data_IF_503381905985
#
_entry.id   IF_503381905985
#
_cell.length_a   1.000
_cell.length_b   1.000
_cell.length_c   1.000
_cell.angle_alpha   90.00
_cell.angle_beta   90.00
_cell.angle_gamma   90.00
#
_symmetry.space_group_name_H-M   'P 1'
#
loop_
_entity.id
_entity.type
_entity.pdbx_description
1 polymer ?
#
# COMPACT_ATOMS: atom_id res chain seq x y z
N UNK A 1 17.25 -41.73 -26.80
CA UNK A 1 18.74 -41.07 -26.24
C UNK A 1 18.81 -39.91 -26.57
N UNK A 2 17.66 -39.04 -25.85
CA UNK A 2 18.25 -37.08 -25.90
C UNK A 2 19.21 -36.79 -25.13
N UNK A 3 19.83 -36.44 -25.92
CA UNK A 3 21.57 -35.40 -25.24
C UNK A 3 21.16 -34.14 -24.88
N UNK A 4 20.89 -34.32 -24.09
CA UNK A 4 20.93 -32.83 -23.32
C UNK A 4 22.28 -32.57 -23.00
N UNK A 5 22.39 -30.96 -23.26
CA UNK A 5 23.81 -30.70 -23.11
C UNK A 5 24.00 -30.79 -21.66
N UNK A 6 25.49 -30.57 -21.23
CA UNK A 6 26.05 -30.59 -19.61
C UNK A 6 25.91 -29.30 -19.66
N UNK A 7 24.77 -29.13 -18.08
CA UNK A 7 24.41 -28.27 -17.51
C UNK A 7 25.56 -27.50 -16.86
N UNK A 8 26.54 -25.90 -17.29
CA UNK A 8 27.12 -25.58 -16.76
C UNK A 8 27.21 -25.47 -15.11
N UNK A 9 28.31 -25.91 -13.99
CA UNK A 9 28.30 -25.75 -12.83
C UNK A 9 27.82 -24.71 -11.69
N UNK A 10 27.95 -23.48 -12.99
CA UNK A 10 28.30 -22.17 -12.23
C UNK A 10 26.76 -21.90 -12.41
N UNK A 11 25.94 -22.16 -13.47
CA UNK A 11 24.10 -22.06 -13.92
C UNK A 11 23.58 -22.87 -12.58
N UNK A 12 24.03 -23.74 -12.09
CA UNK A 12 23.28 -24.75 -10.90
C UNK A 12 23.37 -23.82 -9.51
N UNK A 13 24.77 -23.50 -9.99
CA UNK A 13 24.92 -22.57 -8.16
C UNK A 13 24.32 -21.54 -8.36
N UNK A 14 23.89 -20.67 -9.02
CA UNK A 14 23.20 -19.15 -9.30
C UNK A 14 22.00 -19.32 -8.79
N UNK A 15 21.40 -21.01 -9.96
CA UNK A 15 19.82 -21.09 -9.70
C UNK A 15 19.72 -21.34 -8.31
N UNK A 16 20.32 -22.06 -7.46
CA UNK A 16 20.24 -22.58 -6.22
C UNK A 16 20.24 -21.32 -5.21
N UNK A 17 21.21 -20.47 -5.58
CA UNK A 17 20.87 -19.09 -5.06
C UNK A 17 19.65 -18.56 -4.98
N UNK A 18 18.90 -17.97 -5.83
CA UNK A 18 18.03 -17.14 -6.37
C UNK A 18 17.05 -17.79 -5.57
N UNK A 19 16.32 -19.30 -6.12
CA UNK A 19 15.58 -19.94 -5.73
C UNK A 19 15.78 -20.31 -3.73
N UNK A 20 17.05 -19.87 -2.94
CA UNK A 20 16.98 -20.19 -1.73
C UNK A 20 15.99 -19.70 -0.87
N UNK A 21 15.29 -20.07 0.18
CA UNK A 21 14.41 -19.43 0.96
C UNK A 21 14.80 -18.14 1.60
N UNK A 22 16.03 -17.90 1.98
CA UNK A 22 17.02 -16.79 2.44
C UNK A 22 17.23 -15.85 1.86
N UNK A 23 17.26 -16.10 0.73
CA UNK A 23 17.59 -14.96 -0.43
C UNK A 23 16.37 -14.43 -1.06
N UNK A 24 15.30 -15.05 -1.22
CA UNK A 24 13.96 -14.81 -1.22
C UNK A 24 13.32 -13.73 0.22
N UNK A 25 14.06 -14.54 1.33
CA UNK A 25 13.19 -13.42 2.25
C UNK A 25 14.43 -12.12 2.67
N UNK A 26 15.48 -11.83 2.08
CA UNK A 26 15.93 -10.92 2.01
C UNK A 26 15.92 -9.87 1.07
N UNK A 27 15.63 -10.62 -0.23
CA UNK A 27 14.95 -9.64 -1.36
C UNK A 27 14.07 -9.09 -0.95
N UNK A 28 13.01 -9.79 -0.39
CA UNK A 28 11.60 -8.84 0.15
C UNK A 28 11.69 -8.31 1.56
N UNK A 29 12.63 -8.08 1.65
CA UNK A 29 12.47 -7.10 3.11
C UNK A 29 13.41 -6.21 2.47
N UNK A 30 14.75 -6.28 1.60
CA UNK A 30 14.77 -4.94 0.69
C UNK A 30 13.77 -4.63 -0.30
N UNK A 31 13.28 -5.37 -1.03
CA UNK A 31 12.21 -4.10 -1.97
C UNK A 31 11.55 -3.17 -1.19
N UNK A 32 10.27 -4.51 0.37
CA UNK A 32 9.69 -3.23 1.20
C UNK A 32 11.02 -2.39 1.96
N UNK A 33 11.49 -2.23 2.09
CA UNK A 33 12.58 -1.63 2.76
C UNK A 33 12.80 -0.05 1.56
N UNK A 34 13.58 -0.59 1.21
CA UNK A 34 13.43 0.49 -0.29
C UNK A 34 12.18 1.93 -0.93
N UNK A 35 11.15 0.72 -0.78
CA UNK A 35 9.98 1.59 -0.87
C UNK A 35 9.56 2.18 0.18
N UNK A 36 9.59 1.66 1.25
CA UNK A 36 9.28 2.47 2.64
C UNK A 36 10.17 3.86 2.73
N UNK A 37 11.39 3.87 2.04
CA UNK A 37 12.74 4.41 2.54
C UNK A 37 12.63 5.27 1.17
N UNK A 38 11.36 5.11 0.21
CA UNK A 38 11.87 5.95 -1.01
C UNK A 38 12.92 7.41 -1.14
N UNK A 39 11.76 8.36 -0.45
CA UNK A 39 11.86 9.44 -0.34
C UNK A 39 13.72 9.65 0.37
N UNK A 40 13.79 8.76 1.73
CA UNK A 40 15.68 9.12 1.70
C UNK A 40 16.27 8.75 1.01
N UNK A 41 15.84 7.70 0.23
CA UNK A 41 16.96 7.04 -0.79
C UNK A 41 17.15 8.27 -2.15
N UNK A 42 16.24 8.95 -2.39
CA UNK A 42 15.97 9.73 -3.49
C UNK A 42 17.09 11.50 -3.25
N UNK A 43 16.78 12.13 -1.99
CA UNK A 43 17.22 12.88 -1.11
C UNK A 43 19.44 12.62 -1.25
N UNK A 44 19.06 11.35 -0.67
CA UNK A 44 20.75 10.65 -0.39
C UNK A 44 21.07 10.86 -1.89
N UNK A 45 20.87 9.91 -2.77
CA UNK A 45 21.35 9.78 -4.10
C UNK A 45 20.76 10.06 -5.32
N UNK A 46 19.86 10.91 -4.96
CA UNK A 46 18.91 11.35 -6.34
C UNK A 46 17.99 10.43 -7.51
N UNK A 47 17.32 11.01 -8.05
CA UNK A 47 16.07 10.32 -8.89
C UNK A 47 16.81 9.05 -10.11
N UNK A 48 18.12 9.05 -10.14
CA UNK A 48 18.99 8.67 -10.53
C UNK A 48 19.73 6.77 -9.68
N UNK A 49 20.04 7.52 -8.77
CA UNK A 49 20.65 6.40 -7.42
C UNK A 49 18.95 5.68 -7.16
N UNK A 50 18.00 5.84 -6.65
CA UNK A 50 16.75 5.30 -6.91
C UNK A 50 16.39 4.83 -7.95
N UNK A 51 16.50 5.58 -9.07
CA UNK A 51 15.99 4.02 -10.08
C UNK A 51 16.98 2.74 -10.65
N UNK A 52 18.25 3.01 -10.38
CA UNK A 52 19.10 1.84 -10.35
C UNK A 52 19.11 0.98 -9.49
N UNK A 53 18.29 1.11 -7.87
CA UNK A 53 18.22 0.49 -7.06
C UNK A 53 16.92 -0.47 -7.31
N UNK A 54 15.68 0.32 -7.85
CA UNK A 54 14.69 0.04 -8.31
C UNK A 54 14.85 -1.36 -9.50
N UNK A 55 15.40 -0.63 -10.68
CA UNK A 55 15.79 -1.54 -11.64
C UNK A 55 16.88 -3.18 -11.11
N UNK A 56 17.45 -2.98 -9.90
CA UNK A 56 17.93 -4.07 -9.48
C UNK A 56 17.39 -5.14 -9.16
N UNK A 57 16.32 -4.47 -8.33
CA UNK A 57 15.20 -4.81 -7.72
C UNK A 57 14.40 -5.91 -8.53
N UNK A 58 14.07 -5.05 -9.79
CA UNK A 58 13.42 -5.83 -10.85
C UNK A 58 13.77 -6.92 -11.19
N UNK A 59 15.44 -6.74 -11.44
CA UNK A 59 16.27 -8.37 -12.34
C UNK A 59 16.38 -8.75 -11.41
N UNK A 60 16.47 -8.42 -9.89
CA UNK A 60 17.07 -9.65 -8.93
C UNK A 60 15.31 -10.71 -8.99
N UNK A 61 14.04 -9.53 -8.98
CA UNK A 61 12.68 -10.41 -8.27
C UNK A 61 12.56 -11.02 -9.07
N UNK A 62 12.71 -10.99 -11.09
CA UNK A 62 12.25 -11.53 -12.12
C UNK A 62 13.24 -12.74 -12.27
N UNK A 63 14.68 -12.72 -11.72
CA UNK A 63 15.69 -13.81 -11.83
C UNK A 63 15.43 -14.96 -10.53
N UNK A 64 15.30 -14.43 -9.51
CA UNK A 64 14.09 -15.37 -8.28
C UNK A 64 13.32 -16.10 -9.21
N UNK A 65 12.05 -15.46 -9.71
CA UNK A 65 10.59 -16.36 -10.18
C UNK A 65 11.33 -17.06 -11.52
N UNK A 66 11.95 -16.91 -12.20
CA UNK A 66 12.51 -17.33 -12.92
C UNK A 66 12.97 -18.73 -12.45
N UNK A 67 14.42 -18.72 -11.22
CA UNK A 67 14.52 -19.84 -10.84
C UNK A 67 13.59 -20.54 -9.74
N UNK A 68 12.31 -20.69 -9.61
CA UNK A 68 11.41 -20.67 -8.73
C UNK A 68 10.05 -21.59 -9.50
N UNK A 69 10.20 -21.20 -10.87
CA UNK A 69 9.37 -20.96 -12.15
C UNK A 69 8.55 -22.61 -11.69
N UNK A 70 8.67 -23.66 -11.17
CA UNK A 70 8.43 -24.94 -11.50
C UNK A 70 7.51 -25.06 -9.79
N UNK A 71 7.95 -24.32 -9.20
CA UNK A 71 7.06 -24.48 -7.57
C UNK A 71 6.09 -23.59 -7.71
N UNK A 72 6.39 -22.64 -8.42
CA UNK A 72 4.59 -21.16 -8.30
C UNK A 72 3.77 -21.86 -9.21
N UNK A 73 2.41 -22.30 -8.63
CA UNK A 73 0.90 -22.68 -9.19
C UNK A 73 0.46 -21.16 -10.02
N UNK A 74 0.88 -21.05 -11.51
CA UNK A 74 0.84 -19.67 -12.20
C UNK A 74 -0.80 -19.87 -12.24
N UNK A 75 -1.90 -21.00 -11.98
CA UNK A 75 -2.79 -20.58 -12.84
C UNK A 75 -3.74 -19.93 -11.24
N UNK A 76 -4.40 -19.23 -12.10
CA UNK A 76 -5.83 -18.47 -11.25
C UNK A 76 -5.37 -17.23 -10.31
N UNK A 77 -3.90 -16.68 -10.44
CA UNK A 77 -2.63 -16.49 -9.50
C UNK A 77 -3.21 -15.20 -9.29
N UNK A 78 -3.62 -13.90 -10.65
CA UNK A 78 -3.23 -12.79 -10.23
C UNK A 78 -5.00 -11.93 -10.76
N UNK A 79 -5.31 -11.01 -9.80
CA UNK A 79 -6.85 -10.83 -10.22
C UNK A 79 -6.86 -9.87 -11.16
N UNK A 80 -7.57 -9.82 -12.02
CA UNK A 80 -7.48 -9.49 -13.62
C UNK A 80 -7.89 -8.09 -13.53
N UNK A 81 -8.70 -7.49 -12.03
CA UNK A 81 -8.77 -6.23 -12.19
C UNK A 81 -7.63 -5.17 -12.02
N UNK A 82 -6.44 -6.04 -11.96
CA UNK A 82 -5.46 -5.27 -11.39
C UNK A 82 -4.60 -4.69 -12.54
N UNK A 83 -4.73 -5.84 -13.50
CA UNK A 83 -4.18 -5.84 -14.80
C UNK A 83 -4.99 -4.35 -15.83
N UNK A 84 -6.15 -4.60 -15.86
CA UNK A 84 -7.17 -3.70 -16.19
C UNK A 84 -6.97 -2.62 -15.91
N UNK A 85 -7.02 -2.03 -14.85
CA UNK A 85 -6.41 -0.67 -14.25
C UNK A 85 -4.91 -0.59 -14.83
N UNK A 86 -3.45 -1.09 -14.29
CA UNK A 86 -2.20 -0.77 -14.49
C UNK A 86 -2.47 -1.05 -16.37
N UNK A 87 -3.20 -1.76 -16.84
CA UNK A 87 -2.97 -2.05 -18.65
C UNK A 87 -3.71 0.00 -19.05
N UNK A 88 -4.49 0.24 -18.50
CA UNK A 88 -5.54 1.66 -18.80
C UNK A 88 -4.33 2.55 -18.28
N UNK A 89 -3.62 2.70 -17.42
CA UNK A 89 -3.03 3.38 -16.89
C UNK A 89 -1.37 3.47 -17.67
N UNK A 90 -0.82 2.41 -18.87
CA UNK A 90 -0.25 1.82 -19.07
C UNK A 90 -0.34 2.91 -20.50
N UNK A 91 -1.72 2.37 -21.36
CA UNK A 91 -1.62 2.86 -22.52
C UNK A 91 -2.28 4.17 -22.69
N UNK A 92 -2.31 4.84 -21.19
CA UNK A 92 -2.63 6.42 -21.46
C UNK A 92 -1.56 7.13 -22.58
N UNK A 93 -0.23 6.13 -22.66
CA UNK A 93 0.85 6.87 -23.00
C UNK A 93 0.23 7.48 -24.36
N UNK A 94 -0.78 6.65 -24.87
CA UNK A 94 -0.91 6.92 -26.12
C UNK A 94 -2.12 7.89 -26.93
N UNK A 95 -2.65 9.00 -25.92
CA UNK A 95 -3.35 9.89 -25.72
C UNK A 95 -2.23 10.77 -24.62
N UNK A 96 -1.22 11.12 -24.00
CA UNK A 96 -1.21 11.60 -23.42
C UNK A 96 -0.45 12.66 -24.21
N UNK A 97 -0.64 14.35 -23.47
CA UNK A 97 0.25 15.29 -24.14
C UNK A 97 2.02 14.94 -23.64
N UNK A 98 2.39 14.07 -22.70
CA UNK A 98 3.37 14.56 -22.27
C UNK A 98 4.16 12.54 -22.58
N UNK A 99 3.75 12.39 -23.78
CA UNK A 99 4.07 10.51 -23.80
C UNK A 99 5.59 10.43 -23.23
N UNK A 100 6.61 11.03 -23.01
CA UNK A 100 7.56 10.74 -22.56
C UNK A 100 7.32 10.06 -20.57
N UNK A 101 6.67 11.46 -20.51
CA UNK A 101 6.79 11.27 -18.36
C UNK A 101 5.53 10.36 -18.11
N UNK A 102 4.40 10.39 -19.09
CA UNK A 102 3.57 8.94 -18.90
C UNK A 102 3.98 7.68 -19.21
N UNK A 103 5.42 7.26 -20.18
CA UNK A 103 5.79 6.11 -20.25
C UNK A 103 6.99 5.92 -19.08
N UNK A 104 7.51 6.74 -18.69
CA UNK A 104 8.17 6.74 -17.39
C UNK A 104 7.43 6.36 -16.43
N UNK A 105 6.66 7.35 -16.12
CA UNK A 105 5.31 6.60 -14.89
C UNK A 105 4.88 5.41 -15.09
N UNK A 106 4.57 4.75 -16.28
CA UNK A 106 3.85 3.98 -16.58
C UNK A 106 5.50 2.97 -16.17
N UNK A 107 6.28 2.94 -16.57
CA UNK A 107 7.31 1.93 -16.58
C UNK A 107 7.52 1.78 -14.80
N UNK A 108 7.20 2.99 -14.09
CA UNK A 108 7.32 2.63 -12.65
C UNK A 108 6.31 1.85 -11.75
N UNK A 109 5.42 1.91 -12.36
CA UNK A 109 3.81 1.47 -11.79
C UNK A 109 3.92 -0.01 -12.22
N UNK A 110 4.32 -0.54 -13.24
CA UNK A 110 4.92 -1.61 -13.90
C UNK A 110 5.79 -2.56 -12.65
N UNK A 111 7.45 -1.47 -12.54
CA UNK A 111 7.86 -2.17 -11.79
C UNK A 111 7.60 -2.22 -10.44
N UNK A 112 6.94 -1.53 -9.97
CA UNK A 112 6.46 -1.50 -8.40
C UNK A 112 5.66 -2.71 -8.56
N UNK A 113 4.63 -3.00 -9.26
CA UNK A 113 3.29 -3.67 -9.45
C UNK A 113 4.28 -5.35 -9.90
N UNK A 114 5.66 -5.11 -10.76
CA UNK A 114 6.20 -6.59 -10.88
C UNK A 114 6.28 -6.72 -9.02
N UNK A 115 7.00 -6.06 -8.66
CA UNK A 115 7.51 -6.46 -7.17
C UNK A 115 6.65 -6.29 -5.95
N UNK A 116 5.66 -6.43 -6.20
CA UNK A 116 4.51 -6.43 -5.26
C UNK A 116 3.97 -7.80 -5.36
N UNK A 117 3.66 -8.19 -7.03
CA UNK A 117 3.80 -9.55 -7.30
C UNK A 117 4.67 -10.50 -6.70
N UNK A 118 6.10 -10.26 -7.27
CA UNK A 118 6.66 -11.08 -6.48
C UNK A 118 6.57 -11.69 -4.77
N UNK A 119 6.58 -10.45 -4.47
CA UNK A 119 6.55 -10.76 -2.77
C UNK A 119 5.38 -11.96 -2.39
N UNK A 120 4.10 -11.26 -3.60
CA UNK A 120 2.64 -11.73 -3.00
C UNK A 120 2.97 -13.81 -3.80
N UNK A 121 3.54 -14.01 -4.71
CA UNK A 121 3.91 -15.18 -5.25
C UNK A 121 4.83 -16.19 -4.40
N UNK A 122 5.60 -15.68 -3.72
CA UNK A 122 6.91 -16.70 -3.23
C UNK A 122 6.42 -16.24 -1.51
N UNK A 123 6.43 -15.47 -0.63
CA UNK A 123 5.89 -15.83 0.33
C UNK A 123 4.77 -16.05 0.91
N UNK A 124 4.58 -16.71 1.84
CA UNK A 124 3.09 -16.77 2.57
C UNK A 124 2.82 -15.86 3.34
N UNK A 125 1.55 -15.27 3.77
CA UNK A 125 1.01 -14.33 4.13
C UNK A 125 1.72 -13.91 5.79
N UNK A 126 1.69 -15.18 6.58
CA UNK A 126 2.62 -14.84 7.82
C UNK A 126 4.31 -14.23 7.52
N UNK A 127 4.71 -14.55 6.18
CA UNK A 127 6.10 -14.01 5.88
C UNK A 127 5.80 -12.80 5.29
N UNK A 128 5.07 -11.98 4.84
CA UNK A 128 4.92 -11.22 4.75
C UNK A 128 4.64 -9.89 5.56
N UNK A 129 3.60 -10.50 6.25
CA UNK A 129 3.62 -9.47 7.41
C UNK A 129 4.54 -9.64 8.48
N UNK A 130 5.54 -10.53 8.80
CA UNK A 130 6.97 -10.33 9.68
C UNK A 130 7.69 -9.60 8.69
N UNK A 131 8.06 -9.54 7.11
CA UNK A 131 9.03 -8.89 6.56
C UNK A 131 8.31 -7.25 6.93
N UNK A 132 7.19 -6.92 7.16
CA UNK A 132 6.92 -5.79 6.99
C UNK A 132 7.30 -5.45 7.97
N UNK A 133 6.98 -6.00 9.49
CA UNK A 133 6.86 -5.67 10.76
C UNK A 133 8.47 -5.84 11.10
N UNK A 134 9.28 -6.25 10.68
CA UNK A 134 10.98 -6.29 10.55
C UNK A 134 11.04 -4.62 10.06
N UNK A 135 10.99 -4.40 8.65
CA UNK A 135 11.05 -2.76 7.96
C UNK A 135 10.47 -1.88 8.22
N UNK A 136 8.81 -1.77 9.29
CA UNK A 136 8.46 -0.99 10.05
C UNK A 136 8.82 -0.34 11.18
N UNK A 137 9.47 -1.26 11.49
CA UNK A 137 10.13 -0.94 12.86
C UNK A 137 11.37 -0.28 12.98
N UNK A 138 12.19 -0.72 11.74
CA UNK A 138 13.66 0.25 11.72
C UNK A 138 12.84 1.38 11.24
N UNK A 139 12.11 1.84 10.08
CA UNK A 139 11.79 2.59 9.75
C UNK A 139 11.35 3.76 10.76
N UNK A 140 10.71 3.38 11.83
CA UNK A 140 9.90 4.19 12.82
C UNK A 140 11.00 4.51 13.76
N UNK A 141 11.96 3.49 14.30
CA UNK A 141 12.83 3.66 14.75
C UNK A 141 13.92 5.03 14.35
N UNK A 142 14.37 4.93 13.11
CA UNK A 142 15.29 5.76 12.42
C UNK A 142 14.47 6.99 12.11
N UNK A 143 13.31 7.36 11.94
CA UNK A 143 12.28 8.88 12.46
C UNK A 143 12.52 9.11 13.34
N UNK A 144 12.36 8.33 14.68
CA UNK A 144 12.17 9.16 15.98
C UNK A 144 13.90 9.36 16.23
N UNK A 145 14.81 8.54 15.71
CA UNK A 145 16.05 8.91 16.16
C UNK A 145 16.43 10.10 15.38
N UNK A 146 16.04 10.30 13.77
CA UNK A 146 16.15 11.63 13.32
C UNK A 146 15.79 12.73 13.65
N UNK A 147 14.44 12.47 13.96
CA UNK A 147 13.71 13.32 15.02
C UNK A 147 14.06 13.99 16.22
N UNK A 148 14.98 12.98 17.21
CA UNK A 148 15.05 13.35 18.53
C UNK A 148 16.80 14.07 18.30
N UNK A 149 17.49 13.35 16.81
CA UNK A 149 18.76 14.38 16.85
C UNK A 149 18.51 15.72 16.36
N UNK A 150 17.76 16.33 15.82
CA UNK A 150 17.32 17.34 14.44
C UNK A 150 17.03 17.89 16.11
N UNK A 151 15.55 17.74 16.87
CA UNK A 151 15.06 18.56 17.51
C UNK A 151 15.10 18.34 18.93
N UNK A 152 16.16 18.24 19.36
CA UNK A 152 16.98 17.55 20.88
C UNK A 152 18.26 17.75 20.96
N UNK A 153 18.92 17.04 20.53
CA UNK A 153 20.47 17.25 20.71
C UNK A 153 20.78 18.00 19.60
N UNK A 154 20.86 18.27 18.41
CA UNK A 154 21.48 19.80 17.81
C UNK A 154 20.69 20.82 17.76
N UNK A 155 19.21 21.11 18.24
CA UNK A 155 18.13 22.30 18.12
C UNK A 155 18.56 22.75 16.64
N UNK A 156 18.36 22.16 15.44
CA UNK A 156 18.78 22.11 13.85
C UNK A 156 17.95 21.89 13.06
N UNK A 157 16.98 22.04 12.03
CA UNK A 157 16.14 20.90 10.74
C UNK A 157 17.37 20.42 10.11
N UNK A 158 16.67 19.27 9.56
CA UNK A 158 17.53 18.62 8.66
C UNK A 158 16.52 18.86 7.51
N UNK A 159 16.78 19.94 6.78
CA UNK A 159 16.30 20.23 5.64
C UNK A 159 16.24 19.73 4.14
N UNK A 160 16.95 18.92 3.92
CA UNK A 160 16.93 17.83 2.99
C UNK A 160 16.26 16.63 3.20
N UNK A 161 15.24 16.02 4.39
CA UNK A 161 14.67 15.42 4.39
C UNK A 161 13.25 15.60 5.74
N UNK A 162 13.34 17.19 4.96
CA UNK A 162 12.07 17.98 5.40
C UNK A 162 11.83 17.82 7.28
N UNK A 163 12.74 17.39 7.39
CA UNK A 163 12.56 17.29 9.05
C UNK A 163 13.23 18.45 10.11
N UNK A 164 11.81 18.92 10.52
CA UNK A 164 11.54 20.30 10.96
C UNK A 164 12.64 20.30 12.81
N UNK A 165 13.10 19.69 13.09
CA UNK A 165 13.49 19.86 14.54
C UNK A 165 12.12 19.96 15.57
N UNK A 166 11.18 19.35 15.36
CA UNK A 166 9.81 20.41 16.13
C UNK A 166 9.93 19.44 17.16
N UNK A 167 10.53 18.41 17.51
CA UNK A 167 10.06 17.71 18.94
C UNK A 167 10.42 17.99 20.39
N UNK A 168 11.63 18.96 20.26
CA UNK A 168 11.56 19.93 21.39
C UNK A 168 10.29 21.14 21.89
N UNK A 169 9.96 21.25 21.10
CA UNK A 169 8.37 22.05 21.43
C UNK A 169 7.23 21.11 21.34
N UNK A 170 7.54 19.66 21.38
CA UNK A 170 6.33 18.79 21.50
C UNK A 170 5.26 18.65 19.47
N UNK A 171 6.22 19.71 19.18
CA UNK A 171 5.69 19.83 17.37
C UNK A 171 5.42 18.32 16.87
N UNK A 172 4.68 18.54 15.77
CA UNK A 172 4.23 17.57 14.85
C UNK A 172 5.71 16.94 14.55
N UNK A 173 5.85 15.49 14.15
CA UNK A 173 7.29 15.00 13.53
C UNK A 173 6.83 14.30 12.24
N UNK A 174 7.95 14.65 11.16
CA UNK A 174 7.51 13.85 10.16
C UNK A 174 8.26 12.68 9.49
N UNK A 175 9.77 12.48 10.33
CA UNK A 175 10.43 11.37 10.30
C UNK A 175 10.97 11.47 8.33
N UNK A 176 11.70 10.21 7.88
CA UNK A 176 12.17 9.76 6.86
C UNK A 176 10.90 9.96 5.80
N UNK A 177 9.54 10.60 5.84
CA UNK A 177 8.45 10.49 4.65
C UNK A 177 8.08 11.82 4.74
N UNK A 178 8.91 12.51 5.01
CA UNK A 178 8.74 14.00 4.68
C UNK A 178 7.76 14.92 4.74
N UNK A 179 6.21 14.14 5.21
CA UNK A 179 5.13 14.64 5.86
C UNK A 179 4.48 13.50 7.03
N UNK A 180 3.86 14.55 7.75
CA UNK A 180 3.31 14.03 9.11
C UNK A 180 2.29 12.94 8.67
N UNK A 181 1.35 13.44 7.60
CA UNK A 181 0.11 12.03 7.49
C UNK A 181 1.11 10.87 6.42
N UNK A 182 1.80 10.98 5.97
CA UNK A 182 2.79 9.67 5.13
C UNK A 182 3.03 8.78 6.56
N UNK A 183 4.10 9.42 7.42
CA UNK A 183 4.56 8.91 8.50
C UNK A 183 3.35 8.66 9.46
N UNK A 184 2.05 9.09 9.71
CA UNK A 184 1.10 8.77 10.10
C UNK A 184 0.31 7.22 9.58
N UNK A 185 -0.29 7.62 7.65
CA UNK A 185 -0.17 6.25 7.35
C UNK A 185 1.21 5.15 7.78
N UNK A 186 1.82 5.44 7.46
CA UNK A 186 2.64 4.17 7.48
C UNK A 186 2.94 3.33 9.05
N UNK A 187 2.97 4.55 10.21
CA UNK A 187 2.48 4.31 11.25
C UNK A 187 1.40 3.06 11.40
N UNK A 188 0.22 3.43 10.95
CA UNK A 188 -1.22 2.56 10.77
C UNK A 188 -0.82 1.10 10.00
N UNK A 189 -0.19 1.46 9.35
CA UNK A 189 0.51 0.03 8.75
C UNK A 189 0.89 -0.65 9.63
N UNK A 190 1.93 -0.15 10.33
CA UNK A 190 2.55 -0.74 10.82
C UNK A 190 2.02 -1.27 12.34
N UNK A 191 0.99 -0.57 13.02
CA UNK A 191 0.15 -1.01 14.09
C UNK A 191 -0.50 -2.33 13.67
N UNK A 192 -1.27 -2.06 12.64
CA UNK A 192 -2.16 -3.05 12.14
C UNK A 192 -1.02 -4.03 12.20
N UNK A 193 -0.19 -4.40 11.63
CA UNK A 193 1.10 -5.41 11.10
C UNK A 193 1.67 -5.89 12.31
N UNK A 194 1.88 -4.90 13.93
CA UNK A 194 2.35 -5.72 15.08
C UNK A 194 1.28 -6.01 16.02
N UNK A 195 0.17 -5.30 15.52
CA UNK A 195 -0.91 -6.14 15.86
C UNK A 195 -1.20 -7.72 15.47
N UNK A 196 -0.86 -7.74 14.22
CA UNK A 196 -1.23 -9.32 13.63
C UNK A 196 -0.04 -9.98 14.44
N UNK A 197 1.39 -9.66 14.22
CA UNK A 197 2.26 -10.56 14.92
C UNK A 197 1.97 -10.50 16.72
N UNK A 198 1.73 -9.94 17.37
CA UNK A 198 1.12 -10.47 18.57
C UNK A 198 0.32 -11.37 18.41
N UNK A 199 -0.58 -11.08 17.88
CA UNK A 199 -1.97 -12.34 17.93
C UNK A 199 -1.44 -13.61 17.26
N UNK A 200 -0.68 -13.88 16.21
CA UNK A 200 -0.48 -14.64 15.52
C UNK A 200 0.71 -15.64 16.40
N UNK A 201 1.31 -14.73 17.52
CA UNK A 201 2.94 -14.98 17.87
C UNK A 201 3.99 -15.58 17.27
N UNK A 202 4.14 -14.63 16.35
CA UNK A 202 4.94 -14.25 14.59
C UNK A 202 6.62 -14.10 15.07
N UNK A 203 6.28 -13.46 16.44
CA UNK A 203 7.47 -12.83 17.29
C UNK A 203 6.79 -12.85 18.54
N UNK A 204 8.37 -12.88 19.48
CA UNK A 204 8.32 -12.90 20.42
C UNK A 204 7.19 -11.60 21.48
N UNK A 205 6.38 -11.89 22.28
CA UNK A 205 5.57 -11.24 23.09
C UNK A 205 5.68 -9.71 23.26
N UNK A 206 7.39 -9.17 24.06
CA UNK A 206 8.29 -8.33 24.32
C UNK A 206 8.38 -7.35 23.12
N UNK A 207 8.95 -7.92 21.82
CA UNK A 207 8.95 -6.98 20.47
C UNK A 207 7.89 -6.77 20.05
N UNK A 208 6.28 -8.41 20.37
CA UNK A 208 5.08 -6.75 19.52
C UNK A 208 4.92 -6.41 20.84
N UNK A 209 4.93 -5.81 21.64
CA UNK A 209 4.50 -5.04 22.35
C UNK A 209 5.57 -4.01 22.42
N UNK A 210 6.17 -4.11 22.62
CA UNK A 210 7.51 -2.66 22.04
C UNK A 210 7.14 -1.81 21.25
N UNK A 211 6.92 -2.82 19.82
CA UNK A 211 6.37 -2.40 18.38
C UNK A 211 5.30 -1.60 18.29
N UNK A 212 4.36 -1.91 19.38
CA UNK A 212 2.90 -1.30 19.14
C UNK A 212 3.32 0.13 20.16
N UNK A 213 4.03 -0.27 21.00
CA UNK A 213 4.44 1.09 21.83
C UNK A 213 5.00 1.96 20.89
N UNK A 214 6.02 1.86 20.23
CA UNK A 214 6.67 2.28 19.38
C UNK A 214 5.88 3.20 18.36
N UNK A 215 4.73 1.86 17.71
CA UNK A 215 3.63 3.03 16.91
C UNK A 215 2.69 3.80 17.14
N UNK A 216 2.48 3.31 18.89
CA UNK A 216 1.95 4.50 19.49
C UNK A 216 2.38 5.20 19.72
N UNK A 217 2.99 5.83 19.99
CA UNK A 217 4.25 7.21 20.08
C UNK A 217 4.73 7.76 19.32
N UNK A 218 4.75 7.32 17.80
CA UNK A 218 4.83 7.67 16.53
C UNK A 218 3.97 7.99 15.69
N UNK A 219 2.93 7.76 16.07
CA UNK A 219 1.33 8.49 15.50
C UNK A 219 0.97 9.37 16.60
N UNK A 220 1.33 9.41 18.14
CA UNK A 220 0.53 10.35 18.71
C UNK A 220 1.55 11.72 18.52
N UNK A 221 3.01 11.78 17.82
CA UNK A 221 4.02 12.65 17.58
C UNK A 221 3.59 13.17 16.53
N UNK A 222 3.61 12.37 15.43
CA UNK A 222 2.81 12.25 14.30
C UNK A 222 1.78 13.56 14.01
N UNK A 223 1.12 13.61 14.88
CA UNK A 223 -0.22 14.61 14.75
C UNK A 223 -0.75 14.84 13.74
N UNK A 224 -1.16 13.71 13.06
CA UNK A 224 -2.40 13.70 11.50
C UNK A 224 -3.78 13.57 11.93
N UNK A 225 -4.35 14.56 11.54
CA UNK A 225 -5.98 14.18 11.82
C UNK A 225 -5.97 13.58 10.62
N UNK A 226 -6.22 12.90 9.60
CA UNK A 226 -6.25 11.49 8.92
C UNK A 226 -5.95 10.32 9.18
N UNK A 227 -4.72 10.47 10.00
CA UNK A 227 -4.28 9.06 10.42
C UNK A 227 -4.97 8.80 11.80
N UNK A 228 -5.47 9.66 12.62
CA UNK A 228 -6.14 9.84 13.95
C UNK A 228 -7.64 9.19 13.73
N UNK A 229 -8.01 9.94 12.06
CA UNK A 229 -9.66 9.30 11.81
C UNK A 229 -9.34 8.21 11.41
N UNK A 230 -8.42 7.66 10.45
CA UNK A 230 -7.90 6.37 10.00
C UNK A 230 -7.97 5.46 11.15
N UNK A 231 -7.36 5.68 11.92
CA UNK A 231 -7.46 4.87 13.27
C UNK A 231 -8.82 4.56 13.90
N UNK A 232 -9.52 5.45 13.85
CA UNK A 232 -11.21 5.02 14.27
C UNK A 232 -11.79 3.64 13.38
N UNK A 233 -11.48 4.22 12.12
CA UNK A 233 -12.09 3.69 11.12
C UNK A 233 -11.38 1.83 11.02
N UNK A 234 -9.89 2.05 11.69
CA UNK A 234 -9.71 0.63 11.26
C UNK A 234 -10.10 0.19 12.61
N UNK A 235 -10.42 0.67 14.08
CA UNK A 235 -10.35 0.05 14.98
C UNK A 235 -12.49 -0.63 14.99
N UNK A 236 -12.87 0.30 14.62
CA UNK A 236 -14.11 -0.19 14.01
C UNK A 236 -14.07 -1.10 12.61
N UNK A 237 -13.38 -1.19 12.22
CA UNK A 237 -13.22 -2.65 11.24
C UNK A 237 -12.71 -3.87 11.81
N UNK A 238 -11.73 -3.80 12.80
CA UNK A 238 -10.93 -4.85 13.45
C UNK A 238 -12.24 -5.27 15.02
N UNK A 239 -12.95 -4.42 15.49
CA UNK A 239 -14.53 -4.56 16.16
C UNK A 239 -15.73 -5.93 15.47
N UNK A 240 -15.58 -5.29 14.23
CA UNK A 240 -16.48 -5.58 13.47
C UNK A 240 -15.91 -7.21 12.53
N UNK A 241 -14.73 -6.88 12.60
CA UNK A 241 -14.48 -8.62 12.56
C UNK A 241 -14.22 -9.45 12.98
N UNK A 242 -13.63 -8.95 14.55
CA UNK A 242 -14.15 -10.14 15.30
C UNK A 242 -15.50 -10.27 16.01
N UNK A 243 -16.43 -9.71 15.64
CA UNK A 243 -17.89 -9.65 15.84
C UNK A 243 -18.33 -11.32 15.20
N UNK A 244 -17.62 -10.56 13.84
CA UNK A 244 -18.48 -11.63 12.57
C UNK A 244 -17.84 -13.01 12.81
N UNK A 245 -16.28 -13.20 13.32
CA UNK A 245 -15.53 -14.40 13.56
C UNK A 245 -16.59 -14.96 14.55
N UNK A 246 -17.19 -14.23 15.53
CA UNK A 246 -18.03 -15.03 16.65
C UNK A 246 -19.24 -15.52 16.10
N UNK A 247 -19.73 -15.32 15.44
CA UNK A 247 -21.25 -15.65 14.64
C UNK A 247 -21.01 -16.47 14.08
N UNK A 248 -22.15 -17.55 14.08
CA UNK A 248 -22.23 -19.13 13.37
C UNK A 248 -22.27 -18.84 11.77
N UNK A 249 -21.46 -19.63 10.74
CA UNK A 249 -21.75 -19.58 9.57
C UNK A 249 -22.91 -18.88 8.44
N UNK A 250 -24.48 -19.80 9.52
CA UNK A 250 -25.30 -19.23 9.07
C UNK A 250 -26.09 -17.99 8.73
N UNK A 251 -25.73 -16.96 10.30
CA UNK A 251 -25.75 -15.84 10.41
C UNK A 251 -24.75 -14.79 10.24
N UNK A 252 -23.79 -15.42 9.22
CA UNK A 252 -22.41 -14.36 8.86
C UNK A 252 -23.21 -13.38 7.50
N UNK A 253 -23.53 -14.00 6.75
CA UNK A 253 -24.69 -13.59 5.89
C UNK A 253 -25.53 -12.76 6.09
N UNK A 254 -26.30 -12.40 6.65
CA UNK A 254 -26.85 -11.11 7.93
C UNK A 254 -25.92 -10.36 8.24
N UNK A 255 -24.93 -10.63 9.50
CA UNK A 255 -23.86 -9.95 9.90
C UNK A 255 -23.48 -8.84 9.13
N UNK A 256 -23.03 -9.66 7.42
CA UNK A 256 -21.95 -8.85 6.72
C UNK A 256 -23.34 -7.89 6.36
N UNK A 257 -24.35 -8.27 5.78
CA UNK A 257 -25.72 -6.77 5.60
C UNK A 257 -25.95 -6.19 6.89
N UNK A 258 -25.69 -6.05 8.02
CA UNK A 258 -25.96 -5.24 8.93
C UNK A 258 -24.52 -4.44 9.20
N UNK A 259 -23.79 -5.28 8.75
CA UNK A 259 -22.16 -4.35 8.83
C UNK A 259 -22.00 -2.92 7.55
N UNK A 260 -22.50 -3.67 6.38
CA UNK A 260 -22.45 -2.75 5.32
C UNK A 260 -23.38 -1.73 5.69
N UNK A 261 -25.03 -1.54 5.81
CA UNK A 261 -26.00 -1.07 6.21
C UNK A 261 -25.20 0.19 7.49
N UNK A 262 -24.98 -0.39 8.83
CA UNK A 262 -23.99 0.02 9.78
C UNK A 262 -22.80 1.10 9.07
N UNK A 263 -22.34 0.68 7.73
CA UNK A 263 -21.31 1.83 7.93
C UNK A 263 -21.57 2.61 6.96
N UNK A 264 -22.68 2.26 6.03
CA UNK A 264 -23.18 3.42 5.13
C UNK A 264 -24.06 4.41 6.28
N UNK A 265 -24.95 3.83 6.82
CA UNK A 265 -25.15 4.80 8.12
C UNK A 265 -24.32 5.71 9.01
N UNK A 266 -23.33 5.59 9.56
CA UNK A 266 -22.07 6.24 9.81
C UNK A 266 -21.37 6.95 8.89
N UNK A 267 -21.29 6.33 7.86
CA UNK A 267 -20.90 6.94 6.49
C UNK A 267 -21.93 8.51 6.61
N UNK A 268 -23.04 8.54 6.32
CA UNK A 268 -24.07 9.30 6.22
C UNK A 268 -23.73 10.24 7.05
N UNK A 269 -24.17 10.25 9.14
CA UNK A 269 -23.95 10.83 9.86
C UNK A 269 -22.80 11.30 10.42
N UNK A 270 -21.45 10.86 9.32
CA UNK A 270 -20.15 11.61 9.90
C UNK A 270 -19.88 12.62 8.30
N UNK A 271 -21.21 12.31 7.67
CA UNK A 271 -21.08 13.78 6.37
C UNK A 271 -21.54 14.44 6.80
N UNK A 272 -22.78 14.25 7.59
CA UNK A 272 -23.96 15.51 7.99
C UNK A 272 -23.11 15.76 8.96
N UNK A 273 -22.26 15.44 9.65
CA UNK A 273 -21.63 16.34 10.98
C UNK A 273 -20.25 16.32 10.54
N UNK A 274 -20.07 16.66 9.60
CA UNK A 274 -18.52 16.98 8.89
C UNK A 274 -17.80 18.09 9.42
N UNK A 275 -18.74 18.61 9.97
CA UNK A 275 -17.99 20.57 10.22
C UNK A 275 -17.65 20.50 11.64
N UNK A 276 -18.30 20.05 12.72
CA UNK A 276 -17.88 19.95 14.18
C UNK A 276 -16.66 18.64 13.97
N UNK A 277 -16.44 17.50 12.87
CA UNK A 277 -15.99 16.64 12.88
C UNK A 277 -14.24 17.26 12.63
N UNK A 278 -13.92 18.35 11.08
CA UNK A 278 -13.10 18.98 10.90
C UNK A 278 -12.53 19.68 11.77
N UNK A 279 -13.30 20.13 12.68
CA UNK A 279 -12.79 21.85 13.60
C UNK A 279 -12.40 20.40 15.06
N UNK A 280 -13.14 19.56 15.36
CA UNK A 280 -12.52 18.48 16.34
C UNK A 280 -11.07 17.81 16.09
N UNK A 281 -10.75 17.73 15.18
CA UNK A 281 -9.30 17.14 14.58
C UNK A 281 -8.33 18.60 14.20
N UNK A 282 -8.63 19.89 14.51
CA UNK A 282 -8.12 20.93 13.66
C UNK A 282 -7.37 20.52 12.55
N UNK A 283 -8.95 20.27 11.87
CA UNK A 283 -8.37 19.77 10.22
C UNK A 283 -8.72 20.90 9.31
N UNK A 284 -9.17 22.19 10.06
CA UNK A 284 -9.55 23.31 8.59
C UNK A 284 -8.56 23.42 8.47
N UNK A 285 -7.08 24.22 8.41
CA UNK A 285 -6.22 24.47 7.32
C UNK A 285 -5.90 23.12 6.25
N UNK A 286 -5.81 22.26 6.54
CA UNK A 286 -5.64 21.24 5.81
C UNK A 286 -6.49 21.24 4.54
N UNK A 287 -8.01 20.70 5.14
CA UNK A 287 -9.23 20.85 4.45
C UNK A 287 -9.29 22.03 3.35
N UNK A 288 -8.79 23.20 3.71
CA UNK A 288 -8.81 24.47 2.72
C UNK A 288 -7.72 24.35 1.52
N UNK A 289 -6.18 23.63 2.23
CA UNK A 289 -5.17 23.19 1.51
C UNK A 289 -5.72 22.57 0.31
N UNK A 290 -6.27 21.51 0.68
CA UNK A 290 -7.30 20.35 -0.15
C UNK A 290 -8.11 21.03 -1.64
N UNK A 291 -9.05 22.02 -0.78
CA UNK A 291 -10.10 22.64 -1.04
C UNK A 291 -9.82 23.65 -2.08
N UNK A 292 -8.44 24.29 -1.97
CA UNK A 292 -7.62 25.12 -3.04
C UNK A 292 -6.91 24.23 -4.08
N UNK A 293 -6.33 23.40 -4.25
CA UNK A 293 -6.12 21.93 -5.32
C UNK A 293 -7.13 21.25 -5.86
N UNK A 294 -7.91 20.96 -5.45
CA UNK A 294 -8.99 20.24 -6.07
C UNK A 294 -10.45 21.51 -6.89
N UNK A 295 -10.08 22.47 -6.70
CA UNK A 295 -10.69 23.26 -7.51
C UNK A 295 -10.61 23.74 -8.80
N UNK A 296 -9.28 23.93 -9.21
CA UNK A 296 -8.63 23.65 -10.51
C UNK A 296 -8.74 22.79 -10.66
N UNK A 297 -8.42 21.56 -10.39
CA UNK A 297 -8.41 19.89 -10.54
C UNK A 297 -10.30 19.65 -11.50
N UNK A 298 -11.43 19.78 -10.76
CA UNK A 298 -12.43 20.24 -11.50
C UNK A 298 -13.04 21.00 -12.62
N UNK A 299 -12.12 22.14 -12.65
CA UNK A 299 -11.92 22.72 -14.25
C UNK A 299 -11.10 21.96 -15.10
N UNK A 300 -10.15 21.27 -14.88
CA UNK A 300 -9.40 20.08 -15.81
C UNK A 300 -10.10 19.06 -16.12
N UNK A 301 -10.92 18.33 -15.53
CA UNK A 301 -11.29 16.81 -15.99
C UNK A 301 -12.22 17.20 -16.79
N UNK A 302 -13.29 18.24 -17.00
CA UNK A 302 -14.15 18.29 -18.18
C UNK A 302 -13.15 18.42 -19.46
N UNK A 303 -12.12 18.76 -19.67
CA UNK A 303 -11.44 18.49 -21.08
C UNK A 303 -10.92 17.13 -21.24
N UNK A 304 -10.85 16.56 -20.01
CA UNK A 304 -10.18 14.92 -20.90
C UNK A 304 -11.24 13.89 -20.01
N UNK A 305 -12.41 14.15 -19.98
CA UNK A 305 -13.58 14.05 -18.79
C UNK A 305 -13.33 12.09 -19.14
N UNK A 306 -13.44 11.21 -20.29
CA UNK A 306 -12.95 9.79 -20.49
C UNK A 306 -11.68 9.06 -20.09
N UNK A 307 -10.78 9.39 -20.67
CA UNK A 307 -9.54 9.51 -20.65
C UNK A 307 -8.62 9.54 -20.07
N UNK A 308 -8.94 11.12 -19.34
CA UNK A 308 -7.63 11.56 -18.30
C UNK A 308 -6.58 12.25 -19.28
N UNK A 309 -5.56 12.86 -18.43
CA UNK A 309 -4.57 13.54 -19.02
C UNK A 309 -3.26 13.28 -19.74
N UNK A 310 -3.25 11.53 -18.99
CA UNK A 310 -2.19 10.33 -18.86
C UNK A 310 -1.66 10.24 -17.84
N UNK A 311 -1.74 9.31 -17.53
CA UNK A 311 -0.69 8.42 -16.00
C UNK A 311 0.39 8.79 -15.61
N UNK A 312 0.68 9.56 -14.49
CA UNK A 312 1.93 10.56 -14.17
C UNK A 312 2.22 9.80 -12.74
N UNK A 313 1.61 8.81 -12.11
CA UNK A 313 1.58 9.07 -10.86
C UNK A 313 1.66 9.95 -9.74
N UNK A 314 3.18 10.40 -9.53
CA UNK A 314 3.20 11.60 -8.80
C UNK A 314 3.29 12.80 -9.96
N UNK A 315 2.92 13.97 -9.55
CA UNK A 315 3.06 15.19 -10.47
C UNK A 315 4.19 15.50 -10.87
N UNK A 316 4.47 15.94 -12.04
CA UNK A 316 5.52 16.29 -12.56
C UNK A 316 6.11 17.75 -12.92
N UNK A 317 6.74 18.98 -12.14
CA UNK A 317 6.81 19.91 -11.96
C UNK A 317 6.90 20.33 -13.70
N UNK A 318 6.57 21.58 -13.54
CA UNK A 318 6.53 22.11 -15.33
C UNK A 318 5.52 21.59 -16.15
N UNK A 319 4.79 20.74 -16.28
CA UNK A 319 4.06 19.64 -16.91
C UNK A 319 2.35 20.01 -16.47
N UNK A 320 1.84 20.28 -17.77
CA UNK A 320 0.79 20.67 -17.96
C UNK A 320 0.03 19.12 -17.42
N UNK A 321 -1.31 19.10 -17.09
CA UNK A 321 -2.20 20.22 -16.68
C UNK A 321 -1.67 19.96 -15.19
N UNK A 322 -0.60 19.39 -14.85
CA UNK A 322 -0.26 20.02 -13.03
C UNK A 322 0.76 20.98 -12.78
N UNK A 323 0.96 21.33 -13.47
CA UNK A 323 1.60 23.36 -13.80
C UNK A 323 0.49 24.13 -13.48
N UNK A 324 0.03 24.10 -14.06
CA UNK A 324 -1.72 25.00 -13.34
C UNK A 324 -2.11 24.94 -12.16
N UNK A 325 -2.08 23.65 -11.06
CA UNK A 325 -2.29 23.17 -10.00
C UNK A 325 -1.28 24.57 -9.04
N UNK A 326 -1.45 25.39 -7.97
CA UNK A 326 -1.25 25.60 -7.31
C UNK A 326 0.84 26.55 -8.13
N UNK A 327 0.94 26.53 -9.21
CA UNK A 327 2.18 26.93 -9.70
C UNK A 327 3.24 25.82 -9.53
N UNK A 328 3.00 24.68 -9.86
CA UNK A 328 3.37 23.23 -9.95
C UNK A 328 3.78 22.90 -8.69
N UNK A 329 3.39 23.40 -7.07
CA UNK A 329 3.86 23.19 -5.63
C UNK A 329 3.45 21.87 -5.44
N UNK A 330 2.53 21.23 -6.08
CA UNK A 330 2.25 19.65 -5.59
C UNK A 330 2.39 18.80 -6.57
N UNK A 331 2.78 17.83 -6.18
CA UNK A 331 3.20 16.27 -6.49
C UNK A 331 2.00 15.06 -6.59
N UNK A 332 0.68 15.92 -6.22
CA UNK A 332 -0.70 15.25 -5.99
C UNK A 332 -1.59 15.95 -5.85
N UNK A 333 -2.80 15.14 -5.62
CA UNK A 333 -4.27 15.99 -5.65
C UNK A 333 -4.44 15.39 -4.16
N UNK A 334 -3.75 15.15 -3.61
CA UNK A 334 -3.62 14.38 -1.92
C UNK A 334 -5.21 14.13 -1.73
N UNK A 335 -5.82 13.32 -2.63
CA UNK A 335 -7.07 12.42 -2.98
C UNK A 335 -6.62 11.45 -4.07
N UNK A 336 -6.29 10.00 -3.99
CA UNK A 336 -6.18 8.98 -4.86
C UNK A 336 -7.08 8.94 -5.88
N UNK A 337 -8.61 9.00 -5.36
CA UNK A 337 -9.78 9.02 -6.55
C UNK A 337 -9.78 10.13 -7.45
N UNK A 338 -9.91 11.22 -6.99
CA UNK A 338 -9.55 12.67 -7.97
C UNK A 338 -8.23 12.64 -8.44
N UNK A 339 -6.75 12.04 -8.08
CA UNK A 339 -6.04 11.65 -9.01
C UNK A 339 -5.97 10.77 -9.83
N UNK A 340 -6.76 9.64 -9.92
CA UNK A 340 -6.96 9.03 -10.83
C UNK A 340 -7.96 9.54 -11.78
N UNK A 341 -8.43 9.91 -11.47
CA UNK A 341 -9.39 10.76 -12.64
C UNK A 341 -9.27 11.90 -13.20
N UNK A 342 -8.19 12.67 -12.89
CA UNK A 342 -7.40 13.53 -13.20
C UNK A 342 -6.86 13.09 -14.70
N UNK A 343 -5.80 12.18 -13.80
CA UNK A 343 -4.83 11.27 -14.93
C UNK A 343 -5.49 10.44 -16.11
N UNK A 344 -6.33 9.47 -15.58
CA UNK A 344 -6.78 8.19 -16.61
C UNK A 344 -8.46 8.12 -17.04
N UNK A 345 -8.97 9.50 -16.57
CA UNK A 345 -10.40 9.91 -16.58
C UNK A 345 -11.07 9.07 -15.67
N UNK A 346 -12.59 9.10 -16.61
CA UNK A 346 -13.38 8.52 -15.93
C UNK A 346 -13.17 6.78 -15.82
N UNK A 347 -13.13 6.59 -16.85
CA UNK A 347 -13.10 5.42 -17.40
C UNK A 347 -11.92 4.29 -16.46
N UNK A 348 -10.65 4.76 -16.28
CA UNK A 348 -9.58 4.61 -15.44
C UNK A 348 -10.31 4.52 -13.62
N UNK A 349 -10.45 5.98 -13.70
CA UNK A 349 -11.55 5.95 -11.75
C UNK A 349 -12.51 4.37 -12.11
N UNK A 350 -13.46 3.76 -12.54
CA UNK A 350 -14.36 2.91 -12.56
C UNK A 350 -12.94 2.03 -12.38
N UNK A 351 -12.28 1.24 -13.28
CA UNK A 351 -11.33 0.19 -13.49
C UNK A 351 -10.48 -0.02 -11.85
N UNK A 352 -10.37 1.55 -11.39
CA UNK A 352 -9.63 1.43 -10.14
C UNK A 352 -10.76 1.59 -9.09
N UNK A 353 -11.70 1.85 -8.82
CA UNK A 353 -12.61 1.51 -7.77
C UNK A 353 -13.13 -0.13 -7.95
N UNK A 354 -13.15 -0.55 -8.98
CA UNK A 354 -13.99 -2.06 -8.88
C UNK A 354 -12.67 -2.84 -8.67
N UNK A 355 -11.44 -2.40 -9.00
CA UNK A 355 -9.94 -2.96 -8.24
C UNK A 355 -9.77 -2.66 -6.98
N UNK A 356 -10.16 -1.76 -6.38
CA UNK A 356 -9.92 -1.56 -4.65
C UNK A 356 -11.22 -2.23 -4.01
N UNK A 357 -12.33 -2.03 -4.92
CA UNK A 357 -13.40 -3.03 -4.19
C UNK A 357 -13.42 -4.56 -4.21
N UNK A 358 -12.99 -4.76 -5.52
CA UNK A 358 -12.77 -6.31 -5.76
C UNK A 358 -11.79 -6.74 -4.05
N UNK A 359 -10.47 -6.34 -4.38
CA UNK A 359 -9.64 -7.00 -3.57
C UNK A 359 -10.04 -6.35 -1.87
N UNK A 360 -10.42 -5.34 -1.87
CA UNK A 360 -11.17 -5.20 -0.33
C UNK A 360 -12.29 -6.33 0.06
N UNK A 361 -13.14 -6.44 -1.06
CA UNK A 361 -14.35 -7.60 -0.75
C UNK A 361 -14.02 -8.87 -0.56
N UNK A 362 -12.62 -9.38 -1.23
CA UNK A 362 -12.01 -10.69 -1.16
C UNK A 362 -10.72 -10.67 0.10
N UNK A 363 -10.35 -9.49 0.44
CA UNK A 363 -9.78 -9.67 1.79
C UNK A 363 -10.71 -9.59 2.64
N UNK A 364 -11.82 -8.97 2.73
CA UNK A 364 -12.48 -9.48 4.09
C UNK A 364 -13.37 -10.56 4.16
N UNK A 365 -13.95 -10.78 3.73
CA UNK A 365 -14.46 -12.29 3.05
C UNK A 365 -13.40 -13.58 3.21
N UNK A 366 -12.32 -12.86 3.48
CA UNK A 366 -11.16 -13.93 3.83
C UNK A 366 -11.28 -13.61 5.10
N UNK A 367 -10.67 -13.05 5.59
CA UNK A 367 -10.46 -12.41 7.33
C UNK A 367 -12.27 -12.66 7.68
N UNK A 368 -13.03 -12.87 7.40
CA UNK A 368 -14.08 -13.03 8.42
C UNK A 368 -14.47 -14.65 8.54
N UNK A 369 -14.07 -15.84 7.47
CA UNK A 369 -14.06 -17.09 6.93
C UNK A 369 -12.84 -17.83 7.83
N UNK A 370 -11.71 -16.85 7.65
CA UNK A 370 -10.69 -18.00 8.35
C UNK A 370 -10.22 -18.30 9.93
N UNK A 371 -9.76 -18.98 9.96
CA UNK A 371 -9.39 -18.91 11.82
C UNK A 371 -8.66 -18.03 11.92
N UNK A 372 -7.12 -18.29 11.61
CA UNK A 372 -6.14 -17.56 11.46
C UNK A 372 -6.63 -16.27 11.19
N UNK A 373 -5.55 -15.39 12.50
CA UNK A 373 -5.75 -14.20 12.72
C UNK A 373 -4.87 -13.21 11.29
N UNK A 374 -3.80 -14.04 10.90
CA UNK A 374 -3.05 -13.77 10.09
C UNK A 374 -3.71 -13.01 8.62
N UNK A 375 -4.89 -13.91 8.85
CA UNK A 375 -5.87 -13.19 7.28
C UNK A 375 -6.51 -11.52 7.54
N UNK A 376 -6.29 -11.66 8.63
CA UNK A 376 -6.89 -10.23 8.70
C UNK A 376 -6.20 -8.97 8.61
N UNK A 377 -4.91 -9.11 8.12
CA UNK A 377 -3.93 -8.32 7.88
C UNK A 377 -4.11 -7.40 6.72
N UNK A 378 -4.38 -8.32 5.56
CA UNK A 378 -4.49 -7.47 3.99
C UNK A 378 -5.60 -6.66 4.44
N UNK A 379 -6.83 -7.25 5.16
CA UNK A 379 -8.32 -6.73 5.28
C UNK A 379 -8.24 -5.16 5.37
N UNK A 380 -7.60 -4.98 7.12
CA UNK A 380 -7.40 -3.68 7.61
C UNK A 380 -6.00 -2.92 7.28
N UNK A 381 -5.29 -3.65 6.61
CA UNK A 381 -4.36 -2.77 5.63
C UNK A 381 -5.31 -2.00 4.18
N UNK A 382 -5.91 -3.05 4.04
CA UNK A 382 -6.42 -2.02 2.79
C UNK A 382 -7.65 -1.19 3.35
N UNK A 383 -8.51 -1.28 4.65
CA UNK A 383 -9.11 -0.34 4.96
C UNK A 383 -7.95 0.75 5.16
N UNK A 384 -6.89 0.75 6.22
CA UNK A 384 -5.64 1.86 6.07
C UNK A 384 -5.56 2.58 4.60
N UNK A 385 -5.37 2.03 3.38
CA UNK A 385 -4.95 2.30 2.36
C UNK A 385 -6.15 3.20 1.64
N UNK A 386 -7.35 2.42 1.71
CA UNK A 386 -8.48 2.93 0.93
C UNK A 386 -9.38 4.15 1.86
N UNK A 387 -9.14 4.34 3.16
CA UNK A 387 -9.36 5.33 3.95
C UNK A 387 -8.46 6.67 3.92
N UNK A 388 -7.31 6.50 3.61
CA UNK A 388 -6.60 7.77 3.82
C UNK A 388 -6.48 7.92 2.40
N UNK A 389 -6.50 7.10 1.11
CA UNK A 389 -6.64 7.25 -0.40
C UNK A 389 -7.64 8.30 -0.48
N UNK A 390 -8.76 8.51 0.32
CA UNK A 390 -9.74 9.92 0.40
C UNK A 390 -9.06 11.59 1.01
N UNK A 391 -7.84 11.25 1.44
CA UNK A 391 -7.01 12.71 1.78
C UNK A 391 -5.78 12.83 1.42
N UNK A 392 -5.11 11.72 0.96
CA UNK A 392 -4.05 11.51 0.33
C UNK A 392 -3.78 10.67 -0.94
N UNK A 393 -2.38 10.71 -1.92
CA UNK A 393 -2.71 10.19 -2.58
C UNK A 393 -1.52 9.08 -2.53
N UNK A 394 -1.26 8.77 -1.20
CA UNK A 394 -0.25 7.68 -1.26
C UNK A 394 -0.44 6.23 -1.82
N UNK A 395 -1.96 6.07 -2.00
CA UNK A 395 -2.22 4.19 -2.45
C UNK A 395 -1.54 4.59 -3.60
N UNK A 396 -1.40 5.46 -4.91
CA UNK A 396 -0.86 5.41 -6.03
C UNK A 396 0.33 5.04 -6.49
N UNK A 397 1.16 4.87 -5.59
CA UNK A 397 2.35 5.04 -5.48
C UNK A 397 3.67 4.39 -4.42
N UNK A 398 4.48 3.81 -5.06
CA UNK A 398 5.45 3.23 -3.90
C UNK A 398 5.32 2.23 -3.02
N UNK A 399 5.57 2.60 -1.52
CA UNK A 399 5.04 1.61 -0.62
C UNK A 399 3.35 1.36 -0.60
N UNK A 400 2.35 2.60 -0.84
CA UNK A 400 1.20 2.21 -0.86
C UNK A 400 0.61 1.36 -2.04
N UNK A 401 1.51 1.60 -3.00
CA UNK A 401 1.13 0.70 -4.41
C UNK A 401 1.43 -0.23 -4.38
N UNK A 402 2.66 -0.55 -3.76
CA UNK A 402 3.12 -2.03 -3.56
C UNK A 402 2.82 -2.64 -2.32
N UNK A 403 1.98 -2.41 -1.18
CA UNK A 403 1.35 -3.29 -0.33
C UNK A 403 -0.21 -3.37 -0.73
N UNK A 404 -0.71 -2.32 -1.38
CA UNK A 404 -1.98 -2.48 -1.94
C UNK A 404 -2.26 -4.14 -3.28
N UNK A 405 -0.82 -4.11 -4.02
CA UNK A 405 -0.76 -5.16 -5.07
C UNK A 405 -0.28 -6.59 -4.23
N UNK A 406 0.34 -6.80 -3.45
CA UNK A 406 0.45 -7.12 -2.20
C UNK A 406 -1.03 -8.12 -1.70
N UNK A 407 -1.43 -6.91 -0.80
CA UNK A 407 -2.88 -7.45 -0.26
C UNK A 407 -3.69 -8.34 -1.63
N UNK A 408 -3.62 -7.43 -2.50
CA UNK A 408 -4.47 -7.77 -3.48
C UNK A 408 -4.51 -9.01 -4.13
N UNK A 409 -3.25 -9.22 -4.55
CA UNK A 409 -2.76 -10.57 -5.01
C UNK A 409 -3.16 -11.93 -4.19
N UNK A 410 -2.56 -11.55 -2.92
CA UNK A 410 -2.71 -12.52 -1.79
C UNK A 410 -4.35 -12.85 -1.45
N UNK A 411 -5.17 -11.56 -1.61
CA UNK A 411 -6.57 -12.08 -1.66
C UNK A 411 -6.82 -13.01 -2.58
N UNK A 412 -6.71 -12.90 -3.91
CA UNK A 412 -7.16 -13.54 -4.94
C UNK A 412 -6.82 -14.80 -4.98
N UNK A 413 -5.50 -14.88 -4.01
CA UNK A 413 -4.78 -16.25 -4.54
C UNK A 413 -5.62 -17.52 -3.46
N UNK A 414 -5.90 -16.74 -2.29
CA UNK A 414 -6.61 -17.45 -1.28
C UNK A 414 -8.00 -17.57 -1.62
N UNK A 415 -8.66 -17.08 -1.58
CA UNK A 415 -9.88 -17.00 -2.06
C UNK A 415 -10.04 -17.39 -3.35
N UNK A 416 -9.21 -18.18 -4.15
CA UNK A 416 -9.41 -18.59 -5.38
C UNK A 416 -10.44 -19.69 -5.41
N UNK A 417 -11.88 -19.64 -6.06
CA UNK A 417 -12.89 -21.04 -6.30
C UNK A 417 -12.81 -22.19 -6.41
N UNK A 418 -11.35 -22.43 -7.36
CA UNK A 418 -11.27 -23.73 -7.49
C UNK A 418 -10.65 -24.38 -6.55
N UNK A 419 -10.26 -23.67 -5.62
CA UNK A 419 -9.73 -24.23 -4.35
C UNK A 419 -10.98 -24.78 -3.13
N UNK A 420 -12.74 -24.41 -3.39
CA UNK A 420 -13.31 -24.51 -2.93
C UNK A 420 -14.35 -25.49 -3.72
N UNK A 421 -13.96 -26.00 -4.96
CA UNK A 421 -14.46 -26.78 -5.84
C UNK A 421 -13.25 -28.23 -5.52
N UNK A 422 -12.51 -27.87 -5.40
CA UNK A 422 -11.18 -29.00 -5.19
C UNK A 422 -11.81 -29.89 -3.71
N UNK A 423 -12.25 -29.06 -2.66
CA UNK A 423 -12.95 -29.42 -1.06
C UNK A 423 -14.30 -29.84 -1.56
N UNK A 424 -15.06 -29.69 -2.82
CA UNK A 424 -16.52 -30.69 -2.50
C UNK A 424 -16.00 -31.64 -3.34
N UNK A 425 -14.84 -31.90 -4.42
CA UNK A 425 -15.07 -33.83 -4.11
C UNK A 425 -14.68 -34.52 -3.51
N UNK A 426 -15.84 -34.84 -2.83
CA UNK A 426 -15.33 -36.15 -1.41
C UNK A 426 -15.32 -37.15 -2.53
N UNK A 427 -13.91 -38.23 -1.83
CA UNK A 427 -13.66 -39.21 -2.50
C UNK A 427 -14.95 -40.17 -2.69
N UNK A 428 -15.59 -40.44 -4.14
CA UNK A 428 -16.36 -41.45 -4.36
C UNK A 428 -15.94 -42.65 -3.58
N UNK A 429 -15.78 -43.07 -2.15
CA UNK A 429 -15.50 -44.39 -1.35
C UNK A 429 -16.41 -45.47 -1.89
N UNK A 430 -16.35 -45.87 -3.20
CA UNK A 430 -17.34 -46.92 -3.76
C UNK A 430 -15.95 -47.06 -5.02
N UNK A 431 -14.88 -47.66 -4.99
CA UNK A 431 -14.76 -48.89 -5.85
C UNK A 431 -13.60 -49.75 -5.22
#
# INVERSE_FOLDING_TARGET
>A
MSLLPPRHPEFDLAQQILGSPRFSAALTQAIIGSLVASLLVRELMGWAGWLAILAGLVILASLSLLAQREEIEWHGLLPVSLFIFVGWATISVFWSQYNWATAGSAVYLLAVTMLGIYIALIRDTIQIARAFGNVLRAALVLSLVLEIFAGVLIDSPIHFLAIAGNLSVLGPIQGIFGTRNQLGIVTLVAIVTFGTELRTRSVSRNLAVGSLVLGGLTLLFARSPIAFGTLVVVMLATLALWGLRRVSPERKRIGQFVLLGSTLTIGAVAWAARTPIINALSASNELNLRLAIWRPIRLLIPTHELEGWGWAGNWWEGIPPFAYIRDGLQSSALNAYLDVWLQVGLIGLFAFVFMVGLAFIRSWLLASRQRSFVYAWPALVLVVLLVTGLAESSLLVEFGWLTFVVCSVKASRELSWRKAFAATRVPSAFE
#
